data_IF_780085304355
#
_entry.id   IF_780085304355
#
_cell.length_a   1.000
_cell.length_b   1.000
_cell.length_c   1.000
_cell.angle_alpha   90.00
_cell.angle_beta   90.00
_cell.angle_gamma   90.00
#
_symmetry.space_group_name_H-M   'P 1'
#
loop_
_entity.id
_entity.type
_entity.pdbx_description
1 polymer ?
#
# COMPACT_ATOMS: atom_id res chain seq x y z
N UNK A 1 13.50 8.10 0.38
CA UNK A 1 11.84 7.59 -0.30
C UNK A 1 10.85 6.57 1.04
N UNK A 2 10.05 7.05 1.75
CA UNK A 2 9.90 6.30 2.31
C UNK A 2 8.77 4.98 2.67
N UNK A 3 9.76 4.20 3.24
CA UNK A 3 9.34 2.30 2.79
C UNK A 3 8.67 2.06 3.72
N UNK A 4 8.67 2.79 5.09
CA UNK A 4 7.14 2.05 6.05
C UNK A 4 6.18 2.45 5.83
N UNK A 5 5.65 3.67 5.10
CA UNK A 5 4.50 3.98 4.05
C UNK A 5 4.05 3.20 3.12
N UNK A 6 5.12 2.85 2.09
CA UNK A 6 4.64 2.05 0.98
C UNK A 6 4.72 0.33 1.43
N UNK A 7 5.14 -0.28 2.58
CA UNK A 7 4.71 -1.81 3.38
C UNK A 7 3.62 -1.51 3.65
N UNK A 8 3.62 -0.42 4.41
CA UNK A 8 1.65 -0.65 4.58
C UNK A 8 0.96 0.09 3.61
N UNK A 9 0.72 0.33 2.41
CA UNK A 9 0.29 0.10 1.44
C UNK A 9 0.23 -0.71 0.30
N UNK A 10 1.39 -1.37 0.35
CA UNK A 10 1.49 -2.73 0.05
C UNK A 10 0.69 -3.94 0.51
N UNK A 11 0.75 -3.67 2.01
CA UNK A 11 -0.37 -4.91 2.44
C UNK A 11 -1.13 -4.96 2.52
N UNK A 12 -1.79 -3.77 2.51
CA UNK A 12 -3.12 -3.62 2.17
C UNK A 12 -3.97 -3.86 0.69
N UNK A 13 -3.19 -3.74 -0.43
CA UNK A 13 -3.27 -4.46 -1.76
C UNK A 13 -2.94 -5.52 -1.81
N UNK A 14 -1.47 -6.18 -1.37
CA UNK A 14 -1.83 -7.52 -1.49
C UNK A 14 -2.68 -8.28 -0.66
N UNK A 15 -3.10 -8.00 0.40
CA UNK A 15 -4.04 -8.35 1.31
C UNK A 15 -5.32 -8.55 0.90
N UNK A 16 -5.80 -7.04 0.02
CA UNK A 16 -7.40 -7.51 -0.24
C UNK A 16 -6.96 -8.52 -1.93
N UNK A 17 -6.21 -8.08 -2.42
CA UNK A 17 -6.00 -8.90 -3.61
C UNK A 17 -5.81 -10.49 -3.34
N UNK A 18 -5.49 -10.84 -2.61
CA UNK A 18 -5.19 -12.55 -1.75
C UNK A 18 -6.49 -12.57 -1.44
N UNK A 19 -7.36 -11.56 -0.79
CA UNK A 19 -9.12 -12.04 -0.26
C UNK A 19 -9.84 -12.18 -1.69
N UNK A 20 -9.97 -11.39 -2.48
CA UNK A 20 -10.15 -11.73 -3.65
C UNK A 20 -9.69 -12.32 -4.53
N UNK A 21 -8.87 -13.11 -4.66
CA UNK A 21 -8.02 -13.89 -5.74
C UNK A 21 -6.81 -14.74 -4.61
N UNK A 22 -7.32 -16.13 -4.61
CA UNK A 22 -6.41 -16.63 -3.85
C UNK A 22 -5.46 -17.32 -4.16
N UNK A 23 -5.35 -17.41 -6.12
CA UNK A 23 -3.71 -17.84 -6.34
C UNK A 23 -3.27 -16.12 -6.66
N UNK A 24 -3.53 -15.05 -6.44
CA UNK A 24 -2.63 -14.18 -6.70
C UNK A 24 -2.95 -13.38 -7.38
N UNK A 25 -3.38 -14.28 -8.65
CA UNK A 25 -3.59 -13.87 -10.03
C UNK A 25 -5.44 -13.23 -10.54
N UNK A 26 -4.77 -11.80 -10.61
CA UNK A 26 -5.89 -10.81 -11.57
C UNK A 26 -6.84 -11.09 -12.54
N UNK A 27 -5.65 -11.11 -13.30
CA UNK A 27 -5.62 -11.66 -15.19
C UNK A 27 -5.82 -13.05 -15.06
N UNK A 28 -6.28 -13.21 -16.46
CA UNK A 28 -6.65 -14.97 -16.93
C UNK A 28 -4.88 -14.72 -17.70
N UNK A 29 -4.59 -15.76 -17.79
CA UNK A 29 -3.02 -16.34 -18.45
C UNK A 29 -3.13 -15.61 -20.02
N UNK A 30 -2.37 -14.91 -20.13
CA UNK A 30 -1.98 -14.36 -21.46
C UNK A 30 -3.04 -13.16 -22.12
N UNK A 31 -3.72 -12.66 -21.34
CA UNK A 31 -4.71 -11.34 -21.57
C UNK A 31 -4.84 -10.34 -20.43
N UNK A 32 -5.47 -9.72 -20.62
CA UNK A 32 -5.87 -8.53 -19.72
C UNK A 32 -7.04 -8.77 -19.48
N UNK A 33 -8.22 -10.00 -19.17
CA UNK A 33 -9.49 -10.25 -18.47
C UNK A 33 -9.49 -10.39 -17.07
N UNK A 34 -9.78 -9.73 -16.00
CA UNK A 34 -9.92 -9.71 -14.79
C UNK A 34 -10.83 -10.97 -14.85
N UNK A 35 -10.53 -12.20 -14.02
CA UNK A 35 -11.33 -13.25 -13.56
C UNK A 35 -11.63 -12.59 -12.49
N UNK A 36 -13.35 -13.41 -12.79
CA UNK A 36 -14.17 -13.41 -11.72
C UNK A 36 -13.44 -13.42 -10.28
N UNK A 37 -14.29 -13.00 -9.36
CA UNK A 37 -14.06 -13.19 -7.49
C UNK A 37 -14.90 -14.10 -7.56
N UNK A 38 -14.04 -15.50 -7.09
CA UNK A 38 -14.54 -16.59 -6.42
C UNK A 38 -15.55 -16.72 -5.61
N UNK A 39 -15.11 -15.90 -4.72
CA UNK A 39 -15.47 -15.39 -3.05
C UNK A 39 -14.77 -14.62 -2.14
N UNK A 40 -15.14 -13.77 -0.87
CA UNK A 40 -13.94 -13.05 -0.07
C UNK A 40 -13.18 -14.34 0.46
N UNK A 41 -11.94 -14.31 1.01
CA UNK A 41 -11.27 -14.90 2.20
C UNK A 41 -11.33 -13.98 3.46
N UNK A 42 -12.61 -14.23 4.05
CA UNK A 42 -12.53 -13.24 5.36
C UNK A 42 -11.00 -12.94 6.12
N UNK A 43 -9.96 -13.95 6.55
CA UNK A 43 -8.98 -13.73 7.13
C UNK A 43 -7.94 -12.92 6.50
N UNK A 44 -8.19 -13.26 4.81
CA UNK A 44 -7.22 -11.86 4.11
C UNK A 44 -7.86 -10.42 4.47
N UNK A 45 -9.35 -10.20 4.17
CA UNK A 45 -9.43 -9.40 4.24
C UNK A 45 -9.57 -8.46 5.67
N UNK A 46 -9.79 -9.27 6.29
CA UNK A 46 -9.39 -8.83 8.00
C UNK A 46 -7.97 -8.52 7.75
N UNK A 47 -6.68 -8.77 7.31
CA UNK A 47 -5.96 -8.66 7.48
C UNK A 47 -5.32 -7.09 6.77
N UNK A 48 -6.17 -7.14 5.29
CA UNK A 48 -5.98 -5.95 4.62
C UNK A 48 -7.26 -4.96 5.39
N UNK A 49 -7.84 -4.84 6.35
CA UNK A 49 -8.33 -3.83 7.31
C UNK A 49 -7.10 -3.21 8.73
N UNK A 50 -6.58 -4.86 9.03
CA UNK A 50 -5.58 -3.75 9.90
C UNK A 50 -4.12 -3.22 9.29
N UNK A 51 -3.52 -3.61 8.24
CA UNK A 51 -3.09 -2.78 7.17
C UNK A 51 -3.51 -1.28 6.89
N UNK A 52 -4.76 -1.25 6.44
CA UNK A 52 -5.52 0.42 6.65
C UNK A 52 -5.17 1.04 7.62
N UNK A 53 -5.96 0.02 8.66
CA UNK A 53 -5.83 1.09 10.17
C UNK A 53 -4.67 1.40 10.37
N UNK A 54 -3.41 0.95 10.50
CA UNK A 54 -2.12 0.95 10.65
C UNK A 54 -1.73 2.15 9.94
N UNK A 55 -1.97 2.31 8.65
CA UNK A 55 -1.87 3.15 7.85
C UNK A 55 -1.97 4.57 8.12
N UNK A 56 -3.93 4.83 8.71
CA UNK A 56 -4.03 6.09 8.41
C UNK A 56 -3.76 6.33 9.92
N UNK A 57 -3.34 5.60 11.07
CA UNK A 57 -2.65 5.88 12.65
C UNK A 57 -1.44 6.76 12.36
N UNK A 58 -0.45 5.72 11.23
CA UNK A 58 0.67 6.50 11.06
C UNK A 58 0.72 7.67 10.14
N UNK A 59 -0.40 7.94 9.51
CA UNK A 59 -0.72 9.13 8.68
C UNK A 59 -0.64 10.45 9.61
N UNK A 60 -1.55 9.94 10.54
CA UNK A 60 -2.06 11.23 11.21
C UNK A 60 -1.29 11.24 12.25
N UNK A 61 0.05 10.51 12.76
CA UNK A 61 0.74 10.97 13.93
C UNK A 61 1.74 12.22 13.16
N UNK A 62 1.50 12.63 14.21
CA UNK A 62 2.49 14.29 14.29
C UNK A 62 3.57 14.28 14.03
N UNK A 63 4.70 13.34 15.09
CA UNK A 63 6.11 12.77 14.99
C UNK A 63 6.12 12.41 13.30
N UNK A 64 5.57 11.37 12.92
CA UNK A 64 5.73 11.05 11.26
C UNK A 64 5.05 12.06 10.30
N UNK A 65 4.22 13.01 10.56
CA UNK A 65 4.24 14.06 9.61
C UNK A 65 5.39 15.10 9.40
N UNK A 66 6.04 15.54 11.00
CA UNK A 66 7.34 16.51 11.04
C UNK A 66 8.37 15.81 10.51
N UNK A 67 8.46 14.26 10.34
CA UNK A 67 9.63 14.08 9.83
C UNK A 67 9.73 13.69 8.61
N UNK A 68 8.28 13.52 7.89
CA UNK A 68 7.87 13.06 6.43
C UNK A 68 8.36 14.52 5.70
N UNK A 69 7.69 15.66 6.55
CA UNK A 69 8.29 17.36 6.07
C UNK A 69 9.76 17.53 5.95
N UNK A 70 10.55 17.32 7.08
CA UNK A 70 11.65 17.27 7.07
C UNK A 70 12.75 16.53 5.78
N UNK A 71 12.40 15.02 5.87
CA UNK A 71 12.97 14.07 4.81
C UNK A 71 12.71 14.93 3.33
N UNK A 72 11.16 15.30 3.08
CA UNK A 72 11.21 15.98 1.86
C UNK A 72 11.75 17.53 1.74
N UNK A 73 11.78 18.48 2.25
CA UNK A 73 12.82 19.30 2.66
C UNK A 73 13.97 19.10 2.21
N UNK A 74 14.97 18.13 2.55
CA UNK A 74 15.95 18.24 2.70
C UNK A 74 16.15 16.88 1.21
N UNK A 75 15.84 16.33 0.90
CA UNK A 75 15.50 15.64 -0.41
C UNK A 75 14.93 15.59 -1.49
N UNK A 76 13.82 16.20 -1.47
CA UNK A 76 12.68 16.01 -2.70
C UNK A 76 13.01 17.79 -3.42
N UNK A 77 13.85 18.60 -2.52
CA UNK A 77 14.06 19.87 -3.10
C UNK A 77 14.85 20.32 -3.47
N UNK A 78 16.35 19.74 -2.90
CA UNK A 78 17.44 19.69 -3.50
C UNK A 78 17.44 19.50 -5.08
N UNK A 79 16.94 18.09 -5.55
CA UNK A 79 17.11 17.62 -6.47
C UNK A 79 16.32 18.96 -7.71
N UNK A 80 15.39 19.26 -7.43
CA UNK A 80 15.24 20.72 -8.07
C UNK A 80 15.82 21.61 -8.36
N UNK A 81 17.02 22.01 -7.70
CA UNK A 81 17.58 23.30 -7.83
C UNK A 81 19.09 22.74 -9.03
N UNK A 82 19.94 21.64 -9.11
CA UNK A 82 20.61 21.30 -9.65
C UNK A 82 20.59 20.36 -10.84
N UNK A 83 20.00 20.92 -11.90
CA UNK A 83 19.53 20.30 -12.95
C UNK A 83 20.52 19.68 -14.26
#
# INVERSE_FOLDING_TARGET
>A
MDMARKFLQMGITRARRYANHPSGRKYKKGTREIIPIEGEDKVKAESALIFSEKYYLAKNDVEYQAMMKAHKEKYENEDKINP
#
